data_IF_406364662423
#
_entry.id   IF_406364662423
#
_cell.length_a   1.000
_cell.length_b   1.000
_cell.length_c   1.000
_cell.angle_alpha   90.00
_cell.angle_beta   90.00
_cell.angle_gamma   90.00
#
_symmetry.space_group_name_H-M   'P 1'
#
loop_
_entity.id
_entity.type
_entity.pdbx_description
1 polymer ?
#
# COMPACT_ATOMS: atom_id res chain seq x y z
N UNK A 1 -18.47 9.03 -28.64
CA UNK A 1 -18.04 9.05 -27.02
C UNK A 1 -16.91 8.44 -26.83
N UNK A 2 -15.67 9.36 -26.79
CA UNK A 2 -14.47 8.61 -26.96
C UNK A 2 -14.37 8.08 -25.16
N UNK A 3 -13.62 6.86 -25.14
CA UNK A 3 -13.52 6.22 -23.90
C UNK A 3 -12.28 6.89 -23.11
N UNK A 4 -12.59 7.20 -21.22
CA UNK A 4 -11.49 7.27 -20.47
C UNK A 4 -10.11 6.87 -20.79
N UNK A 5 -9.02 7.44 -21.33
CA UNK A 5 -7.85 7.27 -21.22
C UNK A 5 -7.42 7.21 -19.41
N UNK A 6 -7.69 6.05 -18.98
CA UNK A 6 -7.38 5.47 -17.74
C UNK A 6 -6.26 5.97 -17.05
N UNK A 7 -4.99 5.37 -18.33
CA UNK A 7 -3.33 5.53 -17.74
C UNK A 7 -3.35 6.99 -17.68
N UNK A 8 -3.79 7.56 -18.39
CA UNK A 8 -3.44 9.33 -18.31
C UNK A 8 -4.06 10.04 -16.74
N UNK A 9 -4.75 9.37 -17.04
CA UNK A 9 -5.90 9.61 -15.48
C UNK A 9 -5.03 9.48 -14.31
N UNK A 10 -4.73 7.94 -14.10
CA UNK A 10 -3.79 7.93 -13.52
C UNK A 10 -2.33 8.38 -13.17
N UNK A 11 -1.98 8.54 -14.31
CA UNK A 11 -0.28 9.49 -14.24
C UNK A 11 -0.51 10.69 -13.70
N UNK A 12 -1.85 11.49 -13.96
CA UNK A 12 -2.23 12.59 -13.92
C UNK A 12 -2.43 12.62 -11.84
N UNK A 13 -2.77 11.81 -11.56
CA UNK A 13 -2.92 11.90 -9.95
C UNK A 13 -1.39 11.04 -9.54
N UNK A 14 -0.76 10.50 -10.29
CA UNK A 14 0.95 10.28 -9.15
C UNK A 14 1.81 11.23 -9.65
N UNK A 15 1.49 12.18 -10.34
CA UNK A 15 2.19 13.88 -10.11
C UNK A 15 1.74 14.52 -9.67
N UNK A 16 0.65 14.63 -8.95
CA UNK A 16 -0.28 15.41 -7.95
C UNK A 16 0.37 14.94 -6.73
N UNK A 17 0.53 13.87 -6.59
CA UNK A 17 1.25 13.12 -5.23
C UNK A 17 2.41 13.17 -5.55
N UNK A 18 3.52 12.93 -5.96
CA UNK A 18 4.55 13.30 -6.39
C UNK A 18 5.77 13.62 -5.34
N UNK A 19 5.86 12.99 -4.26
CA UNK A 19 6.78 13.48 -3.29
C UNK A 19 7.86 12.69 -3.15
N UNK A 20 8.53 12.77 -1.93
CA UNK A 20 9.98 12.06 -1.71
C UNK A 20 9.38 10.94 -1.24
N UNK A 21 9.93 9.75 -1.94
CA UNK A 21 9.81 8.85 -1.23
C UNK A 21 10.19 9.10 0.59
N UNK A 22 9.09 8.81 1.27
CA UNK A 22 9.59 9.05 2.09
C UNK A 22 10.36 8.07 3.10
N UNK A 23 10.32 6.93 2.60
CA UNK A 23 11.07 5.95 3.00
C UNK A 23 12.38 5.10 2.38
N UNK A 24 12.82 5.91 1.79
CA UNK A 24 14.39 6.34 1.68
C UNK A 24 14.87 6.40 2.88
N UNK A 25 14.27 7.66 3.86
CA UNK A 25 14.70 7.24 5.15
C UNK A 25 14.81 6.55 6.17
N UNK A 26 15.98 6.05 6.91
CA UNK A 26 15.75 4.86 7.21
C UNK A 26 15.30 4.85 9.02
N UNK A 27 14.95 6.30 9.81
CA UNK A 27 14.01 6.24 10.86
C UNK A 27 12.77 6.01 9.93
N UNK A 28 12.18 6.86 8.88
CA UNK A 28 10.79 6.54 8.01
C UNK A 28 10.16 5.05 8.09
N UNK A 29 11.67 4.56 7.37
CA UNK A 29 11.46 2.99 7.53
C UNK A 29 11.30 2.08 8.58
N UNK A 30 11.57 2.33 9.36
CA UNK A 30 11.78 1.52 10.88
C UNK A 30 10.76 2.23 11.42
N UNK A 31 10.48 3.24 11.40
CA UNK A 31 9.08 3.61 12.42
C UNK A 31 7.33 3.09 11.25
N UNK A 32 7.75 2.59 10.06
CA UNK A 32 6.77 1.62 9.73
C UNK A 32 7.11 0.00 9.96
N UNK A 33 8.45 -0.08 9.97
CA UNK A 33 8.14 -1.52 10.50
C UNK A 33 8.06 -1.97 11.74
N UNK A 34 7.71 -1.31 12.40
CA UNK A 34 7.60 -1.21 14.01
C UNK A 34 6.09 -1.18 14.56
N UNK A 35 5.31 -0.65 13.40
CA UNK A 35 3.58 -0.77 13.18
C UNK A 35 3.43 -2.53 13.04
N UNK A 36 2.68 -2.88 14.49
CA UNK A 36 2.33 -4.35 14.40
C UNK A 36 1.38 -4.71 13.69
N UNK A 37 0.38 -3.91 13.48
CA UNK A 37 -0.58 -3.66 12.58
C UNK A 37 -0.84 -3.88 10.78
N UNK A 38 0.41 -3.34 10.57
CA UNK A 38 1.03 -4.14 9.18
C UNK A 38 1.38 -5.14 9.33
N UNK A 39 2.19 -5.58 9.83
CA UNK A 39 2.37 -6.94 10.17
C UNK A 39 1.15 -8.22 10.47
N UNK A 40 0.24 -7.47 11.48
CA UNK A 40 -0.93 -8.84 11.66
C UNK A 40 -1.78 -8.99 9.95
N UNK A 41 -1.85 -7.77 9.40
CA UNK A 41 -2.03 -7.50 8.02
C UNK A 41 -1.39 -8.76 6.85
N UNK A 42 -0.40 -8.61 6.84
CA UNK A 42 0.59 -9.18 5.89
C UNK A 42 0.59 -10.85 6.39
N UNK A 43 0.22 -11.02 7.81
CA UNK A 43 0.39 -12.39 8.18
C UNK A 43 -1.08 -13.06 7.80
N UNK A 44 -2.41 -12.48 7.56
CA UNK A 44 -3.34 -12.81 7.51
C UNK A 44 -3.22 -13.09 6.13
N UNK A 45 -3.12 -12.20 5.17
CA UNK A 45 -3.06 -12.02 4.02
C UNK A 45 -2.45 -13.19 3.11
N UNK A 46 -0.80 -13.93 3.48
CA UNK A 46 -0.49 -14.45 3.94
C UNK A 46 -0.90 -16.22 3.61
N UNK A 47 -1.82 -16.36 4.37
CA UNK A 47 -2.71 -16.92 4.96
C UNK A 47 -3.68 -17.62 3.59
N UNK A 48 -4.68 -16.85 2.97
CA UNK A 48 -5.10 -16.60 2.17
C UNK A 48 -4.67 -17.09 0.73
N UNK A 49 -3.44 -17.12 0.39
CA UNK A 49 -2.70 -17.40 -0.74
C UNK A 49 -2.63 -18.50 -0.91
N UNK A 50 -3.03 -19.42 -2.15
CA UNK A 50 -2.84 -20.89 -2.03
C UNK A 50 -2.07 -20.77 -3.06
N UNK A 51 -0.86 -20.56 -2.37
CA UNK A 51 0.65 -20.65 -3.02
C UNK A 51 1.00 -22.23 -2.40
N UNK A 52 1.89 -23.08 -3.01
CA UNK A 52 2.52 -23.96 -2.49
C UNK A 52 4.26 -23.84 -2.12
N UNK A 53 5.14 -24.94 -1.81
CA UNK A 53 6.33 -24.95 -1.70
C UNK A 53 6.89 -25.44 -3.48
N UNK A 54 6.11 -25.02 -4.32
CA UNK A 54 6.98 -25.16 -5.35
C UNK A 54 7.06 -23.95 -6.21
N UNK A 55 6.32 -23.24 -5.65
CA UNK A 55 5.99 -21.99 -6.49
C UNK A 55 6.84 -21.17 -6.29
N UNK A 56 7.07 -19.71 -7.12
CA UNK A 56 7.79 -18.57 -7.32
C UNK A 56 7.08 -17.15 -7.46
N UNK A 57 7.83 -16.58 -6.00
CA UNK A 57 6.38 -15.20 -5.92
C UNK A 57 7.59 -14.13 -5.99
N UNK A 58 7.17 -12.88 -6.74
CA UNK A 58 7.95 -11.86 -7.26
C UNK A 58 6.56 -11.30 -6.77
N UNK A 59 7.38 -10.17 -5.25
CA UNK A 59 7.39 -8.97 -4.55
C UNK A 59 7.81 -7.58 -5.37
N UNK A 60 6.58 -6.86 -5.38
CA UNK A 60 6.88 -5.61 -6.25
C UNK A 60 6.50 -4.49 -5.04
N UNK A 61 7.69 -4.01 -4.84
CA UNK A 61 7.65 -2.77 -3.21
C UNK A 61 7.68 -3.14 -2.13
N UNK A 62 8.82 -4.43 -1.74
CA UNK A 62 8.09 -5.17 -0.27
C UNK A 62 7.88 -4.38 0.37
N UNK A 63 8.71 -3.31 0.47
CA UNK A 63 8.57 -2.56 2.14
C UNK A 63 9.40 -3.11 2.87
N UNK A 64 9.29 -3.18 4.35
CA UNK A 64 10.18 -3.87 4.85
C UNK A 64 9.70 -5.87 4.64
N UNK A 65 9.39 -6.22 4.03
CA UNK A 65 9.12 -7.54 3.48
C UNK A 65 7.67 -7.94 4.39
N UNK A 66 6.59 -7.31 5.06
CA UNK A 66 5.27 -7.39 5.30
C UNK A 66 4.77 -8.89 4.85
N UNK A 67 4.69 -8.85 3.44
CA UNK A 67 4.24 -9.96 3.05
C UNK A 67 5.52 -11.02 2.57
N UNK A 68 6.37 -10.89 2.32
CA UNK A 68 7.35 -11.31 1.72
C UNK A 68 7.93 -12.22 2.69
N UNK A 69 8.05 -11.83 4.17
CA UNK A 69 8.48 -12.47 5.24
C UNK A 69 7.05 -13.66 5.35
N UNK A 70 5.96 -13.63 5.33
CA UNK A 70 4.93 -14.30 6.14
C UNK A 70 4.71 -15.64 4.94
N UNK A 71 5.31 -15.13 3.60
CA UNK A 71 4.87 -15.89 2.48
C UNK A 71 6.34 -17.00 2.37
N UNK A 72 7.07 -16.66 3.05
CA UNK A 72 8.54 -17.52 2.59
C UNK A 72 8.46 -18.76 3.03
N UNK A 73 8.09 -18.78 3.68
CA UNK A 73 7.84 -20.15 4.17
C UNK A 73 6.90 -21.47 3.35
N UNK A 74 5.72 -20.53 2.87
CA UNK A 74 5.59 -21.50 2.15
C UNK A 74 5.46 -22.08 0.67
N UNK A 75 6.38 -21.02 0.11
CA UNK A 75 6.62 -21.08 -1.24
C UNK A 75 8.14 -21.25 -1.53
N UNK A 76 8.73 -21.64 -2.86
CA UNK A 76 10.16 -21.86 -2.94
C UNK A 76 10.88 -20.85 -3.06
N UNK A 77 10.36 -19.78 -2.99
CA UNK A 77 11.64 -18.97 -3.54
C UNK A 77 10.16 -17.12 -3.17
N UNK A 78 10.43 -16.04 -2.78
CA UNK A 78 10.58 -15.20 -3.36
C UNK A 78 11.35 -13.77 -3.36
N UNK A 79 10.82 -13.66 -4.93
CA UNK A 79 11.99 -12.47 -5.16
C UNK A 79 11.24 -11.10 -4.66
N UNK A 80 11.72 -10.00 -4.09
CA UNK A 80 11.62 -8.65 -3.68
C UNK A 80 12.33 -7.85 -4.30
N UNK A 81 11.39 -7.34 -5.13
CA UNK A 81 11.87 -5.78 -5.75
C UNK A 81 11.72 -4.67 -5.37
N UNK A 82 12.33 -3.74 -4.17
CA UNK A 82 12.10 -2.46 -3.93
C UNK A 82 13.28 -1.19 -4.08
N UNK A 83 12.77 -0.35 -4.52
CA UNK A 83 13.49 0.57 -4.70
C UNK A 83 13.92 1.64 -3.26
N UNK A 84 13.66 1.20 -2.04
CA UNK A 84 14.45 1.90 -0.46
C UNK A 84 15.31 0.50 -0.22
N UNK A 85 17.03 0.91 0.09
CA UNK A 85 17.52 0.61 0.30
C UNK A 85 17.45 -0.04 1.93
N UNK A 86 17.05 1.05 2.22
CA UNK A 86 17.00 1.24 4.12
C UNK A 86 15.49 0.28 4.19
N UNK A 87 14.49 -0.09 3.61
CA UNK A 87 13.29 -1.10 3.61
C UNK A 87 13.96 -2.44 2.87
N UNK A 88 15.14 -2.79 2.13
CA UNK A 88 16.02 -4.38 1.96
C UNK A 88 16.58 -4.47 3.12
N UNK A 89 17.27 -3.38 3.84
CA UNK A 89 17.98 -3.79 5.13
C UNK A 89 17.18 -4.45 6.09
N UNK A 90 16.13 -3.69 6.06
CA UNK A 90 14.83 -4.28 7.53
C UNK A 90 14.87 -5.37 6.76
N UNK A 91 14.18 -6.13 5.56
CA UNK A 91 14.32 -7.52 5.32
C UNK A 91 14.96 -8.15 4.99
N UNK A 92 16.48 -8.11 5.40
CA UNK A 92 17.43 -8.64 5.77
C UNK A 92 17.68 -8.87 7.20
N UNK A 93 17.40 -8.14 7.95
CA UNK A 93 17.18 -8.12 9.11
C UNK A 93 15.89 -8.98 9.70
N UNK A 94 15.12 -9.01 9.55
CA UNK A 94 13.96 -10.21 9.43
C UNK A 94 14.51 -11.21 9.27
N UNK A 95 14.86 -11.45 8.05
CA UNK A 95 15.78 -12.52 7.37
C UNK A 95 16.39 -13.33 8.51
N UNK A 96 17.47 -12.94 9.03
CA UNK A 96 18.10 -13.35 9.69
C UNK A 96 17.48 -14.10 10.91
N UNK A 97 16.85 -12.70 11.35
CA UNK A 97 16.23 -13.03 13.13
C UNK A 97 15.40 -14.17 12.92
N UNK A 98 14.61 -14.91 11.90
CA UNK A 98 14.03 -16.07 11.65
C UNK A 98 14.51 -17.15 10.92
N UNK A 99 15.84 -16.86 10.21
CA UNK A 99 16.64 -17.76 9.63
C UNK A 99 15.38 -18.04 8.30
N UNK A 100 14.96 -17.39 7.48
CA UNK A 100 15.02 -17.37 6.35
C UNK A 100 15.67 -17.41 5.65
N UNK A 101 15.91 -17.92 4.51
CA UNK A 101 16.80 -18.00 3.43
C UNK A 101 16.10 -18.39 2.05
N UNK A 102 15.36 -18.06 1.62
CA UNK A 102 14.25 -18.20 -0.17
C UNK A 102 13.86 -16.95 -0.25
N UNK A 103 14.41 -15.70 0.82
CA UNK A 103 14.21 -14.50 0.13
C UNK A 103 15.22 -13.90 -1.02
N UNK A 104 14.87 -13.42 -1.78
CA UNK A 104 16.05 -13.07 -3.53
C UNK A 104 15.58 -11.30 -2.65
N UNK A 105 16.17 -10.24 -2.37
CA UNK A 105 16.05 -8.93 -2.57
C UNK A 105 17.22 -8.10 -3.96
N UNK A 106 16.14 -7.33 -4.46
CA UNK A 106 16.69 -6.41 -5.32
C UNK A 106 16.41 -5.43 -5.46
N UNK A 107 17.46 -4.63 -5.05
CA UNK A 107 17.59 -3.01 -5.15
C UNK A 107 17.48 -2.21 -6.41
N UNK A 108 15.93 -2.21 -6.77
CA UNK A 108 15.53 -1.54 -7.67
C UNK A 108 14.35 -1.27 -7.77
N UNK A 109 13.40 -0.36 -8.87
CA UNK A 109 12.58 0.56 -9.65
C UNK A 109 11.86 -0.58 -9.85
N UNK A 110 10.39 -0.14 -10.43
CA UNK A 110 10.15 -1.21 -10.92
C UNK A 110 10.32 -1.04 -12.64
N UNK A 111 10.15 -0.08 -12.76
CA UNK A 111 10.74 -0.02 -14.02
C UNK A 111 12.22 -0.26 -14.66
N UNK A 112 12.79 0.20 -13.84
CA UNK A 112 14.38 -0.46 -14.03
C UNK A 112 14.43 -1.41 -13.43
N UNK A 113 13.83 -2.52 -13.41
CA UNK A 113 13.89 -3.83 -12.76
C UNK A 113 13.66 -4.75 -14.21
N UNK A 114 14.33 -5.90 -14.50
CA UNK A 114 14.41 -6.43 -15.72
C UNK A 114 15.54 -7.58 -15.21
N UNK A 115 14.31 -9.00 -15.41
CA UNK A 115 14.55 -10.39 -14.63
C UNK A 115 15.27 -10.80 -15.98
N UNK A 116 16.46 -11.22 -16.11
CA UNK A 116 17.66 -11.21 -16.85
C UNK A 116 17.10 -12.52 -17.77
N UNK A 117 16.72 -12.49 -19.03
CA UNK A 117 16.59 -13.44 -20.20
C UNK A 117 14.97 -13.63 -20.21
N UNK A 118 14.19 -15.31 -19.77
CA UNK A 118 13.33 -15.92 -19.67
C UNK A 118 12.46 -16.11 -18.24
N UNK A 119 12.90 -15.23 -17.42
CA UNK A 119 13.15 -15.56 -16.20
C UNK A 119 11.16 -15.41 -16.05
N UNK A 120 10.09 -16.32 -15.44
CA UNK A 120 8.96 -15.99 -14.91
C UNK A 120 8.81 -16.36 -13.33
N UNK A 121 7.61 -15.89 -13.19
CA UNK A 121 7.30 -16.26 -11.79
C UNK A 121 5.74 -16.94 -11.62
N UNK A 122 5.53 -17.76 -10.85
CA UNK A 122 4.02 -18.57 -10.57
C UNK A 122 3.03 -17.42 -10.10
N UNK A 123 3.52 -16.84 -9.41
CA UNK A 123 2.42 -15.63 -8.97
C UNK A 123 3.63 -14.37 -9.02
N UNK A 124 3.03 -12.78 -9.34
CA UNK A 124 3.53 -11.47 -9.14
C UNK A 124 2.65 -11.04 -8.72
N UNK A 125 3.08 -10.25 -7.19
CA UNK A 125 2.04 -9.38 -6.50
C UNK A 125 2.71 -8.51 -6.13
N UNK A 126 2.06 -7.29 -6.31
CA UNK A 126 1.99 -5.67 -5.97
C UNK A 126 1.16 -5.19 -4.52
N UNK A 127 1.36 -4.89 -3.42
CA UNK A 127 0.85 -5.03 -2.19
C UNK A 127 0.99 -3.47 -1.59
N UNK A 128 0.06 -2.49 -1.98
CA UNK A 128 -0.05 -0.80 -1.81
C UNK A 128 1.26 -0.14 -2.26
N UNK A 129 1.88 -0.79 -3.21
CA UNK A 129 2.76 -0.69 -3.54
C UNK A 129 2.73 0.04 -5.35
N UNK A 130 1.68 0.41 -5.79
CA UNK A 130 1.46 0.84 -7.22
C UNK A 130 1.80 2.36 -7.12
N UNK A 131 3.53 2.49 -7.24
CA UNK A 131 3.94 3.72 -6.97
C UNK A 131 4.34 4.47 -8.54
N UNK A 132 4.62 3.40 -9.39
CA UNK A 132 4.37 3.66 -10.63
C UNK A 132 3.95 4.87 -11.92
N UNK A 133 4.62 5.60 -12.38
CA UNK A 133 3.45 6.48 -13.35
C UNK A 133 3.15 6.32 -14.45
N UNK A 134 3.72 5.15 -15.24
CA UNK A 134 3.03 4.55 -16.59
C UNK A 134 2.40 2.84 -15.47
N UNK A 135 1.15 3.04 -14.83
CA UNK A 135 0.63 1.99 -14.62
C UNK A 135 0.02 1.11 -15.39
N UNK A 136 -0.49 1.38 -16.57
CA UNK A 136 -0.51 0.18 -17.64
C UNK A 136 1.02 -0.53 -18.62
N UNK A 137 1.89 0.23 -18.62
CA UNK A 137 3.34 -0.52 -18.61
C UNK A 137 3.85 -1.46 -17.71
N UNK A 138 3.39 -1.02 -16.35
CA UNK A 138 3.50 -1.68 -15.48
C UNK A 138 2.84 -3.18 -15.00
N UNK A 139 1.41 -2.77 -15.40
CA UNK A 139 0.96 -4.07 -15.41
C UNK A 139 1.16 -4.97 -16.78
N UNK A 140 1.46 -4.62 -17.78
CA UNK A 140 1.72 -5.58 -18.77
C UNK A 140 2.67 -6.38 -18.68
N UNK A 141 3.92 -5.80 -17.91
CA UNK A 141 5.17 -6.24 -17.46
C UNK A 141 4.72 -7.53 -16.47
N UNK A 142 3.95 -7.04 -15.71
CA UNK A 142 3.48 -8.03 -14.20
C UNK A 142 2.69 -8.90 -14.96
N UNK A 143 1.83 -8.82 -15.83
CA UNK A 143 1.31 -10.10 -16.70
C UNK A 143 1.97 -10.50 -17.83
N UNK A 144 2.92 -10.22 -18.13
CA UNK A 144 4.11 -11.00 -18.70
C UNK A 144 4.99 -11.98 -18.04
N UNK A 145 5.39 -11.54 -16.84
CA UNK A 145 6.49 -12.44 -15.77
C UNK A 145 5.65 -13.49 -14.58
N UNK A 146 4.34 -13.20 -14.86
CA UNK A 146 3.58 -14.35 -14.13
C UNK A 146 2.95 -15.27 -15.28
N UNK A 147 3.14 -16.62 -14.47
CA UNK A 147 2.89 -17.72 -14.91
C UNK A 147 1.09 -18.73 -14.42
N UNK A 148 1.33 -17.93 -13.44
CA UNK A 148 -0.33 -18.54 -12.82
C UNK A 148 -1.34 -17.27 -12.90
N UNK A 149 -0.72 -16.33 -11.81
CA UNK A 149 -1.82 -15.10 -11.08
C UNK A 149 -0.55 -14.04 -11.09
N UNK A 150 -1.81 -12.65 -10.89
CA UNK A 150 -1.28 -11.06 -10.75
C UNK A 150 -2.17 -10.97 -9.49
N UNK A 151 -1.34 -10.59 -8.77
CA UNK A 151 -2.25 -10.20 -7.55
C UNK A 151 -2.03 -8.20 -7.09
N UNK A 152 -3.22 -7.96 -6.88
CA UNK A 152 -2.85 -6.03 -6.29
C UNK A 152 -4.11 -6.32 -5.25
N UNK A 153 -3.08 -5.37 -4.42
CA UNK A 153 -3.42 -4.70 -3.59
C UNK A 153 -3.77 -3.42 -3.37
N UNK A 154 -5.23 -2.43 -3.23
CA UNK A 154 -5.32 -1.34 -3.05
C UNK A 154 -6.48 -0.66 -2.63
N UNK A 155 -6.60 0.56 -2.29
CA UNK A 155 -7.77 1.40 -1.90
C UNK A 155 -9.36 1.46 -3.08
N UNK A 156 -10.06 1.25 -2.10
CA UNK A 156 -11.41 1.38 -3.05
C UNK A 156 -12.09 2.84 -2.47
N UNK A 157 -12.31 3.63 -3.09
CA UNK A 157 -12.80 4.99 -2.29
C UNK A 157 -12.56 5.69 -1.60
N UNK A 158 -12.85 6.27 -1.08
CA UNK A 158 -11.94 7.64 -0.42
C UNK A 158 -11.42 6.55 1.14
N UNK A 159 -9.96 7.29 1.13
CA UNK A 159 -9.68 6.31 2.29
C UNK A 159 -9.65 7.04 3.91
N UNK A 160 -9.86 7.38 5.25
CA UNK A 160 -9.77 7.86 6.01
C UNK A 160 -9.10 8.88 5.98
N UNK A 161 -8.06 8.58 5.64
CA UNK A 161 -6.87 9.40 5.77
C UNK A 161 -7.21 10.68 4.79
N UNK A 162 -7.67 10.10 3.55
CA UNK A 162 -7.60 11.15 2.41
C UNK A 162 -9.37 12.16 2.79
N UNK A 163 -9.98 11.61 3.54
CA UNK A 163 -12.04 12.17 4.30
C UNK A 163 -10.77 13.29 5.46
N UNK A 164 -9.99 12.79 5.80
CA UNK A 164 -9.69 13.69 7.22
C UNK A 164 -8.95 14.79 6.99
N UNK A 165 -8.11 14.72 5.75
CA UNK A 165 -7.34 15.80 4.84
C UNK A 165 -8.49 16.55 4.14
N UNK A 166 -9.78 15.81 3.55
CA UNK A 166 -10.92 16.90 2.76
C UNK A 166 -11.52 17.52 3.95
N UNK A 167 -11.45 17.20 4.85
CA UNK A 167 -12.44 17.93 5.85
C UNK A 167 -11.50 19.02 6.80
N UNK A 168 -10.21 18.28 6.71
CA UNK A 168 -9.27 20.00 7.17
C UNK A 168 -8.66 20.98 6.83
N UNK A 169 -8.10 20.65 5.48
CA UNK A 169 -7.32 21.16 5.04
C UNK A 169 -7.88 22.69 4.54
N UNK A 170 -9.20 22.72 3.60
CA UNK A 170 -9.93 24.03 3.45
C UNK A 170 -9.76 24.40 4.47
N UNK A 171 -10.08 24.30 5.72
CA UNK A 171 -10.47 24.94 6.90
C UNK A 171 -9.20 25.66 7.17
N UNK A 172 -8.17 24.28 7.39
CA UNK A 172 -6.88 24.93 7.66
C UNK A 172 -5.98 25.36 7.01
N UNK A 173 -5.32 25.48 5.60
CA UNK A 173 -4.65 25.63 4.69
C UNK A 173 -5.39 26.58 3.52
N UNK A 174 -6.89 26.51 3.27
CA UNK A 174 -7.37 27.09 2.28
C UNK A 174 -7.24 26.11 0.85
N UNK A 175 -7.51 25.14 0.95
CA UNK A 175 -6.20 24.22 -0.19
C UNK A 175 -6.88 22.94 -0.07
N UNK A 176 -7.56 21.93 -1.05
CA UNK A 176 -7.68 20.47 -1.38
C UNK A 176 -6.77 19.72 -1.41
N UNK A 177 -6.51 18.89 -1.00
CA UNK A 177 -5.89 17.72 -0.55
C UNK A 177 -5.52 17.32 -2.12
N UNK A 178 -4.52 16.74 -2.65
CA UNK A 178 -4.69 15.69 -3.91
C UNK A 178 -4.77 14.20 -3.33
N UNK A 179 -5.82 13.15 -3.78
CA UNK A 179 -6.46 12.53 -3.76
C UNK A 179 -5.48 11.36 -4.56
N UNK A 180 -5.62 10.09 -4.14
CA UNK A 180 -4.57 9.42 -4.90
C UNK A 180 -5.78 8.19 -5.84
N UNK A 181 -5.21 8.12 -6.76
CA UNK A 181 -5.82 7.07 -7.65
C UNK A 181 -6.24 5.67 -6.81
N UNK A 182 -7.55 5.48 -7.18
CA UNK A 182 -8.24 4.14 -6.41
C UNK A 182 -8.65 3.02 -7.52
N UNK A 183 -9.09 1.85 -7.50
CA UNK A 183 -9.45 0.68 -7.60
C UNK A 183 -9.93 0.70 -9.23
N UNK A 184 -11.10 1.60 -9.54
CA UNK A 184 -11.74 2.30 -10.49
C UNK A 184 -10.89 2.67 -11.38
N UNK A 185 -9.65 3.17 -11.26
CA UNK A 185 -8.88 3.46 -12.57
C UNK A 185 -8.03 2.20 -12.89
N UNK A 186 -7.21 1.57 -11.79
CA UNK A 186 -6.53 0.43 -11.99
C UNK A 186 -8.01 -0.58 -12.87
N UNK A 187 -8.96 -1.08 -12.48
CA UNK A 187 -9.62 -1.32 -13.04
C UNK A 187 -10.30 -0.96 -14.76
N UNK A 188 -10.56 -0.10 -14.47
CA UNK A 188 -10.38 1.00 -15.91
C UNK A 188 -9.58 0.55 -17.12
N UNK A 189 -7.71 0.54 -16.44
CA UNK A 189 -6.38 0.45 -17.28
C UNK A 189 -6.82 -1.88 -17.83
N UNK A 190 -7.17 -2.18 -16.89
CA UNK A 190 -7.34 -3.77 -17.18
C UNK A 190 -8.63 -4.20 -17.97
N UNK A 191 -9.20 -3.20 -18.14
CA UNK A 191 -10.78 -3.68 -19.32
C UNK A 191 -9.94 -3.12 -20.21
N UNK A 192 -9.18 -1.64 -20.51
CA UNK A 192 -8.64 -1.60 -22.02
C UNK A 192 -7.68 -2.79 -22.05
N UNK A 193 -6.76 -3.14 -21.55
CA UNK A 193 -6.09 -4.08 -21.46
C UNK A 193 -6.47 -5.46 -21.84
N UNK A 194 -7.86 -5.48 -22.30
CA UNK A 194 -8.70 -6.58 -22.04
C UNK A 194 -8.22 -7.85 -21.50
N UNK A 195 -8.11 -7.35 -19.93
CA UNK A 195 -7.64 -8.41 -18.87
C UNK A 195 -8.85 -8.50 -18.08
N UNK A 196 -9.27 -9.98 -17.90
CA UNK A 196 -10.71 -9.84 -17.09
C UNK A 196 -10.06 -10.51 -15.53
N UNK A 197 -9.93 -9.61 -14.49
CA UNK A 197 -10.06 -9.56 -13.05
C UNK A 197 -10.97 -10.16 -12.02
N UNK A 198 -10.48 -10.53 -11.48
CA UNK A 198 -11.38 -10.63 -9.89
C UNK A 198 -11.35 -9.19 -9.43
N UNK A 199 -12.42 -8.78 -8.76
CA UNK A 199 -12.30 -7.98 -7.92
C UNK A 199 -12.52 -8.23 -6.10
N UNK A 200 -12.17 -8.93 -5.07
CA UNK A 200 -12.85 -9.06 -3.73
C UNK A 200 -12.14 -7.61 -2.99
N UNK A 201 -13.29 -7.65 -1.96
CA UNK A 201 -12.81 -6.87 -1.14
C UNK A 201 -12.53 -7.79 0.22
N UNK A 202 -11.46 -7.17 1.18
CA UNK A 202 -10.37 -7.42 2.25
C UNK A 202 -11.37 -7.42 2.98
N UNK A 203 -11.94 -8.36 4.18
CA UNK A 203 -12.53 -8.12 5.19
C UNK A 203 -11.34 -7.90 6.49
N UNK A 204 -11.71 -7.66 7.40
CA UNK A 204 -10.89 -6.92 8.41
C UNK A 204 -9.74 -6.47 8.13
N UNK A 205 -9.39 -6.22 7.45
CA UNK A 205 -8.16 -5.55 7.16
C UNK A 205 -8.70 -3.93 8.13
N UNK A 206 -8.13 -3.38 8.83
CA UNK A 206 -8.42 -1.69 9.53
C UNK A 206 -7.01 -1.81 10.35
N UNK A 207 -6.59 -0.94 10.20
CA UNK A 207 -5.17 -0.14 10.88
C UNK A 207 -5.82 0.97 11.78
N UNK A 208 -6.48 0.38 12.55
CA UNK A 208 -7.42 0.98 13.82
C UNK A 208 -5.91 1.59 14.75
N UNK A 209 -5.94 2.79 14.96
CA UNK A 209 -4.93 3.08 16.29
C UNK A 209 -5.56 3.85 17.75
N UNK A 210 -4.93 3.36 18.91
CA UNK A 210 -5.55 4.18 19.84
C UNK A 210 -4.83 5.35 20.72
N UNK A 211 -5.31 6.18 21.15
CA UNK A 211 -4.77 6.90 21.50
C UNK A 211 -4.89 7.13 23.46
N UNK A 212 -4.31 7.13 24.59
CA UNK A 212 -4.43 7.26 25.48
C UNK A 212 -4.94 8.53 26.39
N UNK A 213 -4.58 9.76 25.75
CA UNK A 213 -5.21 11.11 25.84
C UNK A 213 -5.37 11.87 24.65
N UNK A 214 -6.66 12.46 24.72
CA UNK A 214 -7.10 13.66 24.04
C UNK A 214 -5.67 14.44 23.27
N UNK A 215 -4.67 14.59 24.04
CA UNK A 215 -3.16 15.39 23.16
C UNK A 215 -3.13 14.19 22.37
N UNK A 216 -2.80 12.97 22.47
CA UNK A 216 -1.96 12.22 21.74
C UNK A 216 -2.99 11.80 20.14
N UNK A 217 -4.31 12.15 20.07
CA UNK A 217 -5.20 12.34 19.04
C UNK A 217 -4.92 13.40 18.48
N UNK A 218 -5.16 14.31 19.10
CA UNK A 218 -4.57 15.80 18.11
C UNK A 218 -3.25 16.13 17.63
N UNK A 219 -2.28 15.41 17.88
CA UNK A 219 -0.73 15.10 17.68
C UNK A 219 -0.99 14.85 16.44
N UNK A 220 -1.84 13.25 16.17
CA UNK A 220 -2.04 12.67 14.81
C UNK A 220 -2.92 13.21 14.05
N UNK A 221 -3.45 13.95 14.39
CA UNK A 221 -4.48 14.60 13.21
C UNK A 221 -3.51 16.20 13.02
N UNK A 222 -2.51 16.88 13.56
CA UNK A 222 -1.90 17.81 13.42
C UNK A 222 -0.42 17.08 12.10
N UNK A 223 0.06 16.00 12.90
CA UNK A 223 0.56 15.19 11.83
C UNK A 223 0.04 14.45 10.19
N UNK A 224 -1.08 14.68 10.21
CA UNK A 224 -1.79 14.06 9.15
C UNK A 224 -1.83 15.36 8.51
N UNK A 225 -1.97 16.24 8.66
CA UNK A 225 -2.43 17.66 8.01
C UNK A 225 -1.10 18.63 7.88
N UNK A 226 -0.22 18.23 8.17
CA UNK A 226 0.89 18.53 8.18
C UNK A 226 1.13 20.25 9.14
N UNK A 227 1.18 20.31 10.16
CA UNK A 227 0.78 21.66 10.92
C UNK A 227 1.45 20.95 11.72
N UNK A 228 2.44 21.66 12.79
CA UNK A 228 3.07 21.83 13.93
C UNK A 228 2.67 22.85 15.26
N UNK A 229 1.80 23.52 15.01
CA UNK A 229 1.64 24.84 16.15
C UNK A 229 0.31 24.32 16.20
N UNK A 230 -0.39 25.06 17.62
CA UNK A 230 -1.80 24.92 18.38
C UNK A 230 -2.14 25.54 17.46
N UNK A 231 -1.93 26.51 17.09
CA UNK A 231 -3.25 27.96 16.01
C UNK A 231 -4.51 27.21 15.68
N UNK A 232 -4.27 26.01 15.08
CA UNK A 232 -5.72 25.47 14.96
C UNK A 232 -6.34 24.33 15.79
N UNK A 233 -6.00 24.28 16.75
CA UNK A 233 -6.13 23.18 17.82
C UNK A 233 -7.99 22.94 17.86
N UNK A 234 -8.38 23.94 18.13
CA UNK A 234 -10.23 24.66 18.08
C UNK A 234 -10.82 23.47 16.97
N UNK A 235 -10.32 23.84 15.89
CA UNK A 235 -10.49 23.32 14.71
C UNK A 235 -10.49 21.38 14.69
N UNK A 236 -9.28 21.26 15.16
CA UNK A 236 -9.10 19.60 15.75
C UNK A 236 -10.03 19.14 16.63
N UNK A 237 -9.89 19.84 17.47
CA UNK A 237 -10.81 19.70 18.76
C UNK A 237 -12.32 19.17 18.37
N UNK A 238 -12.76 19.72 17.38
CA UNK A 238 -14.01 19.91 16.80
C UNK A 238 -13.90 19.04 15.60
N UNK A 239 -13.38 18.72 15.18
CA UNK A 239 -13.08 17.49 14.26
C UNK A 239 -13.19 16.31 14.70
N UNK A 240 -12.66 16.32 16.06
CA UNK A 240 -12.13 14.94 16.81
C UNK A 240 -13.57 14.52 17.57
N UNK A 241 -14.37 15.57 17.79
CA UNK A 241 -15.56 15.28 18.29
C UNK A 241 -16.64 14.89 17.42
N UNK A 242 -16.59 15.35 16.40
CA UNK A 242 -17.91 15.31 15.38
C UNK A 242 -17.52 14.14 14.41
N UNK A 243 -16.10 13.89 14.25
CA UNK A 243 -16.00 12.98 13.36
C UNK A 243 -16.11 11.46 13.25
N UNK A 244 -16.68 10.09 12.71
CA UNK A 244 -17.13 8.87 12.79
C UNK A 244 -15.48 8.34 12.69
N UNK A 245 -14.63 9.06 12.33
CA UNK A 245 -13.07 8.16 12.27
C UNK A 245 -12.08 8.39 13.74
N UNK A 246 -12.56 9.45 14.30
CA UNK A 246 -11.96 9.27 15.78
C UNK A 246 -13.13 9.45 16.43
N UNK A 247 -13.38 8.03 17.59
CA UNK A 247 -14.07 8.17 18.61
C UNK A 247 -13.43 7.84 19.83
N UNK A 248 -14.03 8.33 21.30
CA UNK A 248 -14.10 8.56 22.68
C UNK A 248 -14.91 7.35 22.66
N UNK A 249 -14.01 6.38 23.56
CA UNK A 249 -14.31 4.79 24.29
C UNK A 249 -13.81 5.37 25.71
N UNK A 250 -15.01 5.18 26.52
CA UNK A 250 -14.20 5.68 28.14
C UNK A 250 -13.32 6.63 28.59
N UNK A 251 -12.04 6.61 28.50
CA UNK A 251 -11.21 7.66 28.80
C UNK A 251 -9.88 7.61 27.68
N UNK A 252 -10.63 6.77 26.55
CA UNK A 252 -9.23 6.74 25.76
C UNK A 252 -9.73 7.24 24.14
N UNK A 253 -8.86 7.21 23.22
CA UNK A 253 -9.38 8.04 22.20
C UNK A 253 -9.05 6.56 20.72
N UNK A 254 -9.84 6.69 19.82
CA UNK A 254 -9.58 5.72 18.71
C UNK A 254 -9.86 6.33 17.43
N UNK A 255 -8.89 6.11 16.65
CA UNK A 255 -8.99 6.25 15.26
C UNK A 255 -9.60 5.18 14.77
N UNK A 256 -10.62 4.59 13.74
CA UNK A 256 -11.38 4.15 13.52
C UNK A 256 -11.09 3.99 11.62
N UNK A 257 -10.16 3.18 11.13
CA UNK A 257 -9.94 2.84 10.08
C UNK A 257 -10.88 2.78 8.77
N UNK A 258 -11.61 3.41 8.19
CA UNK A 258 -12.84 2.99 7.49
C UNK A 258 -12.71 2.83 5.69
N UNK A 259 -11.06 2.78 5.64
CA UNK A 259 -11.01 2.68 4.45
C UNK A 259 -11.30 1.14 4.20
N UNK A 260 -11.88 1.19 2.64
CA UNK A 260 -12.13 -0.02 1.69
C UNK A 260 -10.88 -0.95 0.87
N UNK A 261 -10.34 -2.02 1.42
CA UNK A 261 -9.09 -2.74 0.80
C UNK A 261 -9.74 -3.76 0.14
N UNK A 262 -8.60 -3.47 -1.77
CA UNK A 262 -9.24 -4.65 -2.35
C UNK A 262 -8.41 -5.53 -2.88
N UNK A 263 -8.15 -6.67 -3.27
CA UNK A 263 -7.24 -7.73 -4.28
C UNK A 263 -8.12 -7.68 -5.68
N UNK A 264 -7.35 -6.66 -6.19
CA UNK A 264 -7.37 -7.49 -7.91
C UNK A 264 -6.57 -8.26 -8.41
N UNK A 265 -7.23 -9.78 -8.88
CA UNK A 265 -6.55 -10.45 -9.14
C UNK A 265 -6.59 -11.09 -10.92
N UNK A 266 -6.01 -11.49 -11.68
CA UNK A 266 -6.68 -12.60 -12.86
C UNK A 266 -4.83 -13.87 -13.01
N UNK A 267 -5.88 -14.25 -14.05
CA UNK A 267 -4.87 -14.99 -14.78
C UNK A 267 -4.01 -14.65 -15.80
N UNK A 268 -2.83 -14.77 -16.36
CA UNK A 268 -1.97 -14.10 -17.32
C UNK A 268 -2.49 -14.45 -18.73
N UNK A 269 -2.75 -13.48 -19.32
CA UNK A 269 -2.90 -13.97 -20.70
C UNK A 269 -1.67 -14.04 -21.13
N UNK A 270 -1.62 -15.68 -22.13
CA UNK A 270 -0.82 -16.03 -22.97
C UNK A 270 -0.43 -15.61 -24.55
#
# INVERSE_FOLDING_TARGET
MEMPNYAEIWAYYRRLNAGKNQYQNPESAKSYDLSQKIWLDGYKRAEEFPFTQRDTVLDIGCGPGVLAIPLAPKVKTVTVVEPSKAMLDIVQEHCIEKNIQNIIPIHSTWEEFFPGGQEKFDYVIASYSLMMEDLREAILKMNQLATKRVYLFWFCGTTSWEQIALDLLPKIKGTLPACHPKTDIIYGILCQLGISADVKHLEGTSFDREFFTKEDAIQDLRKRVGIDSGEYDTILETYLKESDIYQKEDEKWFYRDQTKYVCISWKPKK
#
